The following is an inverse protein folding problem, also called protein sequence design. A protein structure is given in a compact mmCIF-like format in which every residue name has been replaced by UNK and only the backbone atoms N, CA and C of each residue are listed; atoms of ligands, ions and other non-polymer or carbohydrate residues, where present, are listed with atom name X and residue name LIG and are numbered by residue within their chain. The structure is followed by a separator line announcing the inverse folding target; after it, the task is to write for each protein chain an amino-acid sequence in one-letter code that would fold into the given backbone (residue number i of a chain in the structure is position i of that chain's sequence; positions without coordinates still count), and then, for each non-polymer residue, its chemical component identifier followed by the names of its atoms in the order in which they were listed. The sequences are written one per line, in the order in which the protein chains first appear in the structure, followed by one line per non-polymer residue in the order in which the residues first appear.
data_IF_838687748152
#
_entry.id   IF_838687748152
#
_cell.length_a   1.000
_cell.length_b   1.000
_cell.length_c   1.000
_cell.angle_alpha   90.00
_cell.angle_beta   90.00
_cell.angle_gamma   90.00
#
_symmetry.space_group_name_H-M   'P 1'
#
loop_
_entity.id
_entity.type
_entity.pdbx_description
1 polymer ?
#
# COMPACT_ATOMS: atom_id res chain seq x y z
N UNK A 1 -28.34 -0.93 12.05
CA UNK A 1 -28.17 -2.15 11.15
C UNK A 1 -27.49 -3.59 11.55
N UNK A 2 -28.50 -4.08 11.10
CA UNK A 2 -27.87 -5.91 11.53
C UNK A 2 -26.75 -6.37 11.65
N UNK A 3 -25.98 -5.87 10.54
CA UNK A 3 -24.42 -5.53 10.23
C UNK A 3 -24.11 -4.85 11.72
N UNK A 4 -24.20 -3.81 11.75
CA UNK A 4 -23.30 -2.79 12.65
C UNK A 4 -23.83 -3.59 14.32
N UNK A 5 -24.81 -4.18 14.43
CA UNK A 5 -25.19 -5.25 15.45
C UNK A 5 -24.27 -6.59 15.36
N UNK A 6 -24.01 -7.02 14.62
CA UNK A 6 -22.58 -8.18 14.31
C UNK A 6 -21.00 -7.92 14.90
N UNK A 7 -21.22 -6.08 14.36
CA UNK A 7 -19.85 -5.82 14.54
C UNK A 7 -19.64 -5.58 16.36
N UNK A 8 -20.56 -4.76 16.99
CA UNK A 8 -20.45 -3.26 17.54
C UNK A 8 -21.32 -3.94 18.84
N UNK A 9 -22.33 -4.74 18.75
CA UNK A 9 -23.36 -4.92 19.49
C UNK A 9 -23.07 -5.84 20.69
N UNK A 10 -23.90 -5.81 21.44
CA UNK A 10 -23.29 -6.45 22.49
C UNK A 10 -23.84 -7.98 23.23
N UNK A 11 -24.08 -8.44 21.34
CA UNK A 11 -24.39 -9.83 21.37
C UNK A 11 -23.89 -10.51 20.09
N UNK A 12 -22.74 -9.36 19.68
CA UNK A 12 -22.09 -10.01 18.87
C UNK A 12 -20.71 -11.21 18.82
N UNK A 13 -21.34 -12.23 18.22
CA UNK A 13 -20.65 -13.23 18.24
C UNK A 13 -19.51 -13.67 17.92
N UNK A 14 -18.86 -12.74 16.98
CA UNK A 14 -17.72 -12.90 16.27
C UNK A 14 -17.74 -11.50 15.19
N UNK A 15 -17.53 -10.36 16.36
CA UNK A 15 -17.05 -9.36 15.97
C UNK A 15 -16.18 -8.97 14.70
N UNK A 16 -14.85 -9.64 15.27
CA UNK A 16 -13.84 -9.48 13.90
C UNK A 16 -13.90 -9.85 12.41
N UNK A 17 -14.76 -11.17 12.36
CA UNK A 17 -14.96 -12.10 11.24
C UNK A 17 -16.60 -11.24 10.69
N UNK A 18 -17.27 -10.43 11.68
CA UNK A 18 -18.23 -9.72 10.76
C UNK A 18 -17.29 -8.54 10.14
N UNK A 19 -16.50 -7.46 11.11
CA UNK A 19 -15.89 -6.57 10.35
C UNK A 19 -14.52 -6.89 8.85
N UNK A 20 -14.56 -7.98 9.12
CA UNK A 20 -13.48 -8.43 7.96
C UNK A 20 -14.54 -8.64 6.65
N UNK A 21 -15.76 -8.93 6.75
CA UNK A 21 -16.87 -8.98 5.37
C UNK A 21 -16.40 -7.29 4.67
N UNK A 22 -16.60 -6.36 5.70
CA UNK A 22 -15.98 -4.84 4.85
C UNK A 22 -14.97 -4.86 4.06
N UNK A 23 -13.59 -5.74 4.89
CA UNK A 23 -12.63 -5.86 4.19
C UNK A 23 -12.63 -6.77 2.08
N UNK A 24 -13.77 -7.48 2.53
CA UNK A 24 -14.38 -8.25 1.60
C UNK A 24 -14.63 -7.40 0.23
N UNK A 25 -15.02 -6.24 0.72
CA UNK A 25 -15.78 -5.22 -0.02
C UNK A 25 -14.59 -4.69 -1.03
N UNK A 26 -13.75 -4.37 -0.65
CA UNK A 26 -12.37 -4.30 -0.61
C UNK A 26 -11.88 -4.90 -2.20
N UNK A 27 -11.51 -6.20 -2.34
CA UNK A 27 -11.54 -7.08 -2.88
C UNK A 27 -12.17 -7.70 -4.25
N UNK A 28 -13.70 -7.44 -3.91
CA UNK A 28 -14.72 -7.81 -4.56
C UNK A 28 -15.43 -6.97 -5.28
N UNK A 29 -15.06 -5.32 -4.71
CA UNK A 29 -15.78 -4.33 -5.34
C UNK A 29 -17.11 -4.38 -5.32
N UNK A 30 -17.85 -5.18 -4.69
CA UNK A 30 -19.02 -5.26 -4.00
C UNK A 30 -19.56 -4.66 -2.85
N UNK A 31 -20.71 -4.03 -2.84
CA UNK A 31 -20.77 -3.37 -1.64
C UNK A 31 -21.47 -4.06 -0.74
N UNK A 32 -21.76 -3.68 0.82
CA UNK A 32 -22.47 -4.31 1.01
C UNK A 32 -23.79 -3.00 1.69
N UNK A 33 -24.62 -3.29 1.17
CA UNK A 33 -25.80 -2.92 1.03
C UNK A 33 -26.52 -2.50 2.59
N UNK A 34 -26.46 -2.94 3.61
CA UNK A 34 -26.77 -2.59 4.42
C UNK A 34 -25.88 -1.38 5.24
N UNK A 35 -24.62 -0.97 4.77
CA UNK A 35 -23.99 -0.02 5.22
C UNK A 35 -23.39 1.06 4.21
N UNK A 36 -23.31 0.52 2.80
CA UNK A 36 -23.36 1.48 1.89
C UNK A 36 -24.28 2.68 1.95
N UNK A 37 -24.31 3.63 2.29
CA UNK A 37 -24.69 4.90 2.72
C UNK A 37 -23.78 6.09 1.67
N UNK A 38 -23.75 6.63 0.84
CA UNK A 38 -22.85 7.68 0.29
C UNK A 38 -23.09 8.90 0.64
N UNK A 39 -24.31 9.78 1.93
CA UNK A 39 -23.99 10.74 2.70
C UNK A 39 -23.01 10.57 3.91
N UNK A 40 -22.90 9.42 4.10
CA UNK A 40 -22.16 9.07 5.36
C UNK A 40 -20.75 8.92 4.96
N UNK A 41 -20.31 8.78 3.27
CA UNK A 41 -19.24 8.55 3.35
C UNK A 41 -18.72 9.50 2.77
N UNK A 42 -19.28 10.37 1.91
CA UNK A 42 -18.78 11.50 1.54
C UNK A 42 -18.69 12.79 2.38
N UNK A 43 -19.70 12.89 3.64
CA UNK A 43 -19.29 13.56 4.98
C UNK A 43 -18.13 13.65 5.73
N UNK A 44 -17.70 11.85 5.93
CA UNK A 44 -16.49 11.53 6.42
C UNK A 44 -15.23 11.99 5.64
N UNK A 45 -15.52 11.75 4.08
CA UNK A 45 -14.71 12.45 3.40
C UNK A 45 -14.30 13.90 3.90
N UNK A 46 -15.89 14.95 3.57
CA UNK A 46 -15.53 16.54 3.89
C UNK A 46 -14.87 16.59 5.17
N UNK A 47 -14.80 16.27 6.45
CA UNK A 47 -14.67 15.92 7.40
C UNK A 47 -12.89 16.18 7.45
N UNK A 48 -12.30 14.96 7.11
CA UNK A 48 -11.06 14.80 6.20
C UNK A 48 -10.04 15.65 5.80
N UNK A 49 -11.23 16.69 4.59
CA UNK A 49 -10.75 17.60 3.97
C UNK A 49 -10.29 18.92 4.87
N UNK A 50 -12.04 19.19 5.45
CA UNK A 50 -11.94 20.24 6.54
C UNK A 50 -10.67 19.93 7.60
N UNK A 51 -10.57 19.05 7.64
CA UNK A 51 -9.37 18.87 8.73
C UNK A 51 -7.78 19.06 8.20
N UNK A 52 -7.76 18.69 6.96
CA UNK A 52 -6.46 18.80 6.30
C UNK A 52 -5.75 20.59 6.11
N UNK A 53 -7.59 21.23 6.08
CA UNK A 53 -7.08 22.40 5.70
C UNK A 53 -7.37 23.35 6.83
N UNK A 54 -7.56 22.83 7.89
CA UNK A 54 -7.53 23.62 9.21
C UNK A 54 -5.98 23.55 9.70
N UNK A 55 -5.77 22.62 9.76
CA UNK A 55 -4.12 22.27 9.97
C UNK A 55 -2.91 22.94 8.92
N UNK A 56 -3.45 23.11 7.88
CA UNK A 56 -2.67 23.53 6.40
C UNK A 56 -2.08 25.11 6.88
N UNK A 57 -0.47 24.64 7.36
CA UNK A 57 0.29 26.11 7.48
C UNK A 57 1.12 25.99 6.61
N UNK A 58 1.19 26.61 5.39
CA UNK A 58 2.30 26.75 4.34
C UNK A 58 3.74 27.41 5.47
N UNK A 59 4.98 26.78 4.75
CA UNK A 59 6.16 27.11 5.46
C UNK A 59 6.35 26.28 6.52
N UNK A 60 5.61 26.04 7.60
CA UNK A 60 5.69 24.78 9.04
C UNK A 60 5.31 23.33 8.85
N UNK A 61 3.68 23.53 8.62
CA UNK A 61 3.29 22.20 8.28
C UNK A 61 2.42 22.33 6.91
N UNK A 62 2.75 21.38 6.08
CA UNK A 62 1.92 21.05 4.43
C UNK A 62 1.14 20.10 5.18
N UNK A 63 -0.55 19.92 4.89
CA UNK A 63 -0.80 19.06 5.20
C UNK A 63 -1.98 18.88 3.88
N UNK A 64 -1.81 17.76 2.75
CA UNK A 64 -2.62 17.53 1.70
C UNK A 64 -3.82 17.09 2.09
N UNK A 65 -4.95 16.92 1.46
CA UNK A 65 -6.29 16.22 1.30
C UNK A 65 -5.66 15.30 0.08
N UNK A 66 -5.93 13.56 0.82
CA UNK A 66 -5.71 12.79 -0.40
C UNK A 66 -6.47 11.32 0.81
N UNK A 67 -6.31 10.17 0.34
CA UNK A 67 -7.03 9.07 0.37
C UNK A 67 -6.46 8.09 -0.03
N UNK A 68 -6.56 6.63 1.13
CA UNK A 68 -5.88 5.38 0.01
C UNK A 68 -7.48 4.79 -0.83
N UNK A 69 -6.79 5.03 -2.49
CA UNK A 69 -7.47 3.75 -3.08
C UNK A 69 -6.95 2.18 -2.76
N UNK A 70 -7.73 1.33 -2.29
CA UNK A 70 -7.52 0.28 -2.04
C UNK A 70 -8.33 -0.95 -2.95
N UNK A 71 -7.75 -1.25 -4.61
CA UNK A 71 -8.22 -2.13 -5.18
C UNK A 71 -7.19 -3.80 -4.90
N UNK A 72 -8.20 -4.73 -4.76
CA UNK A 72 -7.05 -5.83 -4.58
C UNK A 72 -7.69 -7.15 -5.46
N UNK A 73 -6.18 -7.51 -6.23
CA UNK A 73 -7.30 -9.10 -7.19
C UNK A 73 -7.44 -9.90 -6.47
N UNK A 74 -8.26 -11.08 -6.55
CA UNK A 74 -8.32 -12.24 -5.54
C UNK A 74 -7.37 -13.20 -5.98
N UNK A 75 -6.30 -14.29 -5.35
CA UNK A 75 -5.61 -15.46 -5.57
C UNK A 75 -6.21 -16.78 -5.53
N UNK A 76 -6.82 -17.07 -6.37
CA UNK A 76 -8.30 -18.40 -6.87
C UNK A 76 -7.40 -19.39 -6.28
N UNK A 77 -5.80 -19.44 -6.84
CA UNK A 77 -5.18 -20.75 -6.36
C UNK A 77 -4.79 -21.28 -5.07
N UNK A 78 -4.57 -19.83 -4.13
CA UNK A 78 -4.33 -19.91 -2.91
C UNK A 78 -5.73 -20.70 -1.66
N UNK A 79 -4.45 -21.60 -0.92
CA UNK A 79 -5.81 -22.32 0.38
C UNK A 79 -6.18 -21.39 1.45
N UNK A 80 -5.65 -20.50 1.33
CA UNK A 80 -6.13 -19.13 2.77
C UNK A 80 -6.93 -18.37 1.67
N UNK A 81 -8.19 -17.40 2.02
CA UNK A 81 -8.31 -16.12 1.75
C UNK A 81 -7.41 -15.47 1.41
N UNK A 82 -7.28 -14.33 -0.10
CA UNK A 82 -5.78 -14.05 -0.17
C UNK A 82 -5.99 -13.28 -1.59
N UNK A 83 -5.23 -11.91 -1.53
CA UNK A 83 -5.70 -10.98 -2.97
C UNK A 83 -4.05 -9.96 -3.23
N UNK A 84 -4.09 -9.75 -3.93
CA UNK A 84 -2.89 -8.98 -4.80
C UNK A 84 -3.22 -7.80 -4.33
N UNK A 85 -1.87 -6.98 -3.99
CA UNK A 85 -2.02 -5.72 -3.28
C UNK A 85 -2.29 -4.77 -5.02
N UNK A 86 -3.01 -3.82 -5.30
CA UNK A 86 -3.02 -2.59 -5.94
C UNK A 86 -3.65 -1.28 -5.27
N UNK A 87 -2.71 -1.42 -3.73
CA UNK A 87 -3.10 -0.22 -3.06
C UNK A 87 -2.18 1.24 -3.88
N UNK A 88 -3.16 1.97 -3.51
CA UNK A 88 -2.37 3.65 -3.93
C UNK A 88 -2.61 4.73 -3.05
N UNK A 89 -1.81 5.90 -2.50
CA UNK A 89 -2.30 7.08 -1.95
C UNK A 89 -2.58 7.70 -3.28
N UNK A 90 -3.88 8.20 -3.19
CA UNK A 90 -4.08 9.41 -3.95
C UNK A 90 -4.28 10.94 -3.34
N UNK A 91 -3.77 11.99 -3.88
CA UNK A 91 -3.15 12.64 -3.24
C UNK A 91 -3.69 14.31 -3.92
N UNK A 92 -4.64 15.21 -3.35
CA UNK A 92 -4.61 16.43 -4.56
C UNK A 92 -3.73 17.29 -3.71
N UNK A 93 -3.07 18.21 -5.66
CA UNK A 93 -2.23 19.43 -4.90
C UNK A 93 -2.63 20.75 -4.19
N UNK A 94 -3.98 20.83 -4.50
CA UNK A 94 -4.93 21.94 -3.63
C UNK A 94 -6.62 21.55 -2.86
N UNK A 95 -7.12 22.39 -3.40
CA UNK A 95 -8.73 21.98 -3.24
C UNK A 95 -8.96 19.84 -3.78
N UNK A 96 -9.76 18.99 -3.36
CA UNK A 96 -10.18 17.96 -3.56
C UNK A 96 -12.06 17.75 -3.80
N UNK A 97 -12.30 17.08 -4.34
CA UNK A 97 -13.78 16.69 -4.53
C UNK A 97 -14.64 16.56 -3.53
N UNK A 98 -15.55 16.87 -3.38
CA UNK A 98 -16.74 16.08 -2.50
C UNK A 98 -17.22 14.71 -2.18
N UNK A 99 -16.45 13.98 -3.43
CA UNK A 99 -16.86 12.37 -3.44
C UNK A 99 -15.20 12.03 -4.24
N UNK A 100 -15.17 10.85 -3.37
CA UNK A 100 -13.67 10.39 -4.05
C UNK A 100 -14.49 9.05 -5.29
N UNK A 101 -13.49 8.23 -5.97
CA UNK A 101 -13.25 7.54 -6.41
C UNK A 101 -12.63 6.69 -5.38
N UNK A 102 -13.52 5.17 -5.87
CA UNK A 102 -13.11 4.20 -4.74
C UNK A 102 -13.40 2.47 -5.49
N UNK A 103 -12.42 1.39 -5.35
CA UNK A 103 -13.04 0.21 -5.41
C UNK A 103 -14.26 -0.43 -5.74
N UNK A 104 -15.15 0.55 -5.11
CA UNK A 104 -16.76 0.37 -5.22
C UNK A 104 -17.61 0.80 -6.75
N UNK A 105 -16.43 1.61 -7.01
CA UNK A 105 -16.88 2.80 -8.24
C UNK A 105 -16.32 1.69 -9.61
N UNK A 106 -14.56 1.20 -9.36
CA UNK A 106 -13.96 0.51 -9.79
C UNK A 106 -12.85 0.26 -9.49
N UNK A 107 -12.88 -2.04 -9.61
CA UNK A 107 -11.15 -2.31 -8.94
C UNK A 107 -9.91 -1.44 -9.96
N UNK A 108 -10.54 -1.31 -11.17
CA UNK A 108 -9.16 -0.84 -12.22
C UNK A 108 -9.04 0.06 -12.22
N UNK A 109 -7.06 0.46 -11.62
CA UNK A 109 -6.80 1.48 -12.21
C UNK A 109 -6.66 2.46 -12.82
N UNK A 110 -6.60 1.97 -14.08
CA UNK A 110 -7.09 2.50 -15.52
C UNK A 110 -8.39 3.77 -15.35
N UNK A 111 -8.97 3.11 -14.71
CA UNK A 111 -10.69 4.11 -14.40
C UNK A 111 -10.63 4.67 -13.32
N UNK A 112 -9.43 4.32 -12.46
CA UNK A 112 -8.86 5.97 -11.44
C UNK A 112 -8.09 7.01 -12.29
N UNK A 113 -7.41 6.43 -12.94
CA UNK A 113 -6.36 7.40 -13.74
C UNK A 113 -7.72 8.18 -14.65
N UNK A 114 -8.44 7.49 -15.36
CA UNK A 114 -9.48 8.10 -16.15
C UNK A 114 -9.97 9.30 -15.37
N UNK A 115 -10.60 8.93 -14.13
CA UNK A 115 -11.52 9.94 -12.98
C UNK A 115 -10.35 10.52 -12.85
N UNK A 116 -9.30 10.44 -11.86
CA UNK A 116 -8.01 12.14 -11.97
C UNK A 116 -7.97 12.57 -13.18
N UNK A 117 -7.95 12.49 -14.41
CA UNK A 117 -7.87 13.24 -15.84
C UNK A 117 -8.79 13.76 -15.70
N UNK A 118 -10.47 13.38 -15.40
CA UNK A 118 -11.65 14.14 -15.48
C UNK A 118 -11.58 15.42 -14.78
N UNK A 119 -11.09 15.07 -12.91
CA UNK A 119 -10.25 16.07 -11.90
C UNK A 119 -9.92 17.28 -12.15
N UNK A 120 -8.17 16.83 -13.05
CA UNK A 120 -7.76 17.66 -13.37
C UNK A 120 -8.10 18.75 -14.20
N UNK A 121 -9.06 18.19 -15.13
CA UNK A 121 -9.75 19.15 -16.26
C UNK A 121 -10.75 20.38 -15.48
N UNK A 122 -11.42 20.11 -14.25
CA UNK A 122 -11.94 20.80 -13.45
C UNK A 122 -11.09 21.44 -12.65
N UNK A 123 -9.67 21.31 -12.71
CA UNK A 123 -8.66 21.99 -12.08
C UNK A 123 -8.45 21.58 -10.67
N UNK A 124 -8.74 20.36 -10.36
CA UNK A 124 -8.88 19.66 -9.11
C UNK A 124 -7.41 18.74 -9.74
N UNK A 125 -6.25 19.29 -9.39
CA UNK A 125 -4.87 18.61 -10.15
C UNK A 125 -4.72 17.00 -8.09
N UNK A 126 -4.30 16.29 -9.06
CA UNK A 126 -4.22 14.92 -8.15
C UNK A 126 -3.20 14.06 -9.03
N UNK A 127 -2.67 13.45 -8.30
CA UNK A 127 -1.84 11.95 -8.50
C UNK A 127 -1.84 10.98 -7.40
N UNK A 128 -1.54 9.91 -7.84
CA UNK A 128 -1.51 9.05 -6.89
C UNK A 128 -0.36 8.10 -6.76
N UNK A 129 0.40 7.14 -5.99
CA UNK A 129 1.80 6.57 -5.55
C UNK A 129 0.73 5.63 -5.38
N UNK A 130 1.60 4.47 -6.14
CA UNK A 130 1.52 2.98 -5.99
C UNK A 130 2.59 2.66 -4.42
N UNK A 131 1.99 1.92 -3.76
CA UNK A 131 3.00 1.20 -3.02
C UNK A 131 2.52 -0.46 -2.64
N UNK A 132 3.59 -1.12 -2.11
CA UNK A 132 3.47 -2.37 -1.61
C UNK A 132 3.29 -3.58 -2.34
N UNK A 133 3.90 -2.94 -3.84
CA UNK A 133 4.06 -3.64 -5.07
C UNK A 133 4.62 -4.89 -4.59
N UNK A 134 5.16 -5.04 -3.60
CA UNK A 134 6.16 -6.64 -3.54
C UNK A 134 5.23 -7.82 -3.02
N UNK A 135 3.50 -7.02 -2.92
CA UNK A 135 2.51 -8.02 -2.57
C UNK A 135 1.38 -7.99 -3.64
N UNK A 136 1.62 -7.27 -4.76
CA UNK A 136 0.93 -7.39 -5.84
C UNK A 136 1.20 -8.92 -6.74
N UNK A 137 1.70 -9.91 -6.41
CA UNK A 137 2.43 -10.74 -7.93
C UNK A 137 2.22 -10.87 -9.28
N UNK A 138 3.02 -9.54 -8.78
CA UNK A 138 2.91 -8.92 -9.95
C UNK A 138 2.21 -7.78 -10.84
N UNK A 139 1.13 -7.85 -10.64
CA UNK A 139 -0.04 -6.81 -11.11
C UNK A 139 0.24 -5.51 -11.10
N UNK A 140 1.02 -4.74 -10.09
CA UNK A 140 1.26 -3.49 -10.06
C UNK A 140 2.16 -3.17 -11.35
N UNK A 141 3.37 -3.54 -11.87
CA UNK A 141 4.10 -3.54 -12.90
C UNK A 141 3.38 -4.46 -14.08
N UNK A 142 2.55 -4.71 -14.34
CA UNK A 142 2.12 -5.95 -15.54
C UNK A 142 2.60 -5.79 -16.71
N UNK A 143 2.87 -6.09 -17.81
CA UNK A 143 2.99 -6.18 -18.98
C UNK A 143 2.31 -6.10 -19.73
N UNK A 144 0.69 -6.04 -19.50
CA UNK A 144 0.01 -5.82 -20.25
C UNK A 144 -1.15 -4.63 -19.14
N UNK A 145 -1.91 -4.29 -19.82
CA UNK A 145 -3.23 -3.19 -19.10
C UNK A 145 -4.00 -4.08 -18.20
N UNK A 146 -4.70 -4.00 -17.50
CA UNK A 146 -6.10 -4.38 -16.68
C UNK A 146 -6.66 -5.63 -17.00
N UNK A 147 -7.35 -4.86 -18.30
CA UNK A 147 -7.30 -5.99 -19.33
C UNK A 147 -7.04 -7.11 -20.48
N UNK A 148 -5.97 -7.24 -20.13
CA UNK A 148 -5.08 -7.89 -20.41
C UNK A 148 -4.40 -7.40 -22.04
N UNK A 149 -4.60 -6.10 -22.24
CA UNK A 149 -4.02 -5.59 -24.02
C UNK A 149 -2.97 -5.32 -23.43
N UNK A 150 -2.10 -4.92 -25.20
CA UNK A 150 -0.80 -4.61 -25.19
C UNK A 150 -0.57 -3.09 -24.47
N UNK A 151 0.67 -2.91 -23.60
CA UNK A 151 0.78 -1.51 -23.34
C UNK A 151 1.06 -0.60 -24.47
N UNK A 152 0.21 0.64 -23.87
CA UNK A 152 1.09 1.66 -25.53
C UNK A 152 1.77 3.20 -25.03
N UNK A 153 2.29 3.71 -26.14
CA UNK A 153 2.45 4.90 -25.70
C UNK A 153 1.65 6.04 -24.97
N UNK A 154 0.31 5.84 -25.37
CA UNK A 154 -0.51 6.63 -24.65
C UNK A 154 -0.85 6.02 -22.89
N UNK A 155 -0.72 4.23 -22.83
CA UNK A 155 -0.91 4.66 -21.73
C UNK A 155 0.66 5.03 -21.10
N UNK A 156 1.64 4.38 -21.68
CA UNK A 156 2.78 4.84 -20.81
C UNK A 156 2.54 6.69 -20.53
N UNK A 157 2.19 7.50 -21.54
CA UNK A 157 1.63 8.91 -20.76
C UNK A 157 0.65 9.24 -19.51
N UNK A 158 -0.10 8.75 -20.27
CA UNK A 158 -1.27 8.31 -18.70
C UNK A 158 -1.08 8.09 -17.58
N UNK A 159 -0.29 6.75 -17.64
CA UNK A 159 0.19 6.21 -16.33
C UNK A 159 1.44 7.14 -15.68
N UNK A 160 2.76 7.82 -16.45
CA UNK A 160 3.49 8.78 -15.57
C UNK A 160 2.42 10.25 -15.07
N UNK A 161 1.88 10.74 -16.35
CA UNK A 161 1.04 11.50 -15.91
C UNK A 161 0.25 11.54 -14.23
N UNK A 162 -0.65 10.23 -13.84
CA UNK A 162 -1.16 9.72 -12.89
C UNK A 162 -0.27 9.41 -11.42
N UNK A 163 0.94 8.59 -11.92
CA UNK A 163 1.41 7.85 -11.10
C UNK A 163 3.14 7.77 -11.08
N UNK A 164 3.48 9.85 -10.76
CA UNK A 164 4.78 9.86 -11.35
C UNK A 164 6.02 8.98 -10.47
N UNK A 165 5.76 8.96 -9.22
CA UNK A 165 6.83 8.05 -8.41
C UNK A 165 5.66 6.72 -7.58
N UNK A 166 6.65 6.03 -7.31
CA UNK A 166 6.15 4.80 -6.49
C UNK A 166 6.36 4.63 -4.91
N UNK A 167 6.32 4.11 -3.86
CA UNK A 167 7.07 3.68 -2.81
C UNK A 167 7.37 2.37 -2.59
N UNK A 168 8.84 2.69 -2.50
CA UNK A 168 9.69 2.02 -3.00
C UNK A 168 10.53 0.75 -1.81
N UNK A 169 10.16 1.81 -0.46
CA UNK A 169 9.95 0.67 0.86
C UNK A 169 9.01 1.23 1.85
N UNK A 170 8.63 0.12 2.64
CA UNK A 170 7.79 0.36 3.53
C UNK A 170 8.12 -0.56 5.05
N UNK A 171 7.01 0.01 6.36
CA UNK A 171 7.03 -1.23 7.01
C UNK A 171 6.36 -2.88 6.22
N UNK A 172 5.81 -2.85 5.70
CA UNK A 172 5.54 -4.43 4.52
C UNK A 172 6.66 -4.55 4.03
N UNK A 173 7.94 -4.18 4.33
CA UNK A 173 9.25 -4.39 3.40
C UNK A 173 8.84 -3.79 2.40
N UNK A 174 10.52 -4.01 1.49
CA UNK A 174 11.13 -3.61 0.46
C UNK A 174 10.36 -4.19 -0.67
N UNK A 175 10.21 -3.34 -1.90
CA UNK A 175 9.70 -3.15 -3.28
C UNK A 175 10.67 -2.92 -4.02
N UNK A 176 12.19 -3.13 -3.60
CA UNK A 176 13.27 -2.91 -4.84
C UNK A 176 13.28 -3.89 -5.39
N UNK A 177 13.36 -4.79 -4.95
CA UNK A 177 14.20 -6.40 -5.62
C UNK A 177 13.67 -7.55 -4.26
N UNK A 178 13.69 -8.94 -5.08
CA UNK A 178 13.64 -10.21 -4.02
C UNK A 178 15.25 -10.57 -4.59
N UNK A 179 15.43 -12.01 -3.95
CA UNK A 179 16.92 -12.54 -3.87
C UNK A 179 16.38 -14.06 -5.05
N UNK A 180 15.22 -14.24 -5.43
CA UNK A 180 15.03 -15.19 -5.99
C UNK A 180 15.45 -14.59 -7.69
N UNK A 181 14.83 -13.41 -7.82
CA UNK A 181 14.74 -12.36 -9.15
C UNK A 181 16.66 -11.53 -9.39
N UNK A 182 17.10 -11.51 -8.13
CA UNK A 182 18.78 -11.39 -8.36
C UNK A 182 19.64 -12.14 -7.58
N UNK A 183 19.74 -12.90 -8.01
CA UNK A 183 20.38 -14.42 -7.31
C UNK A 183 21.85 -14.30 -7.16
N UNK A 184 22.33 -12.71 -7.59
CA UNK A 184 23.56 -12.64 -7.59
C UNK A 184 23.68 -11.52 -6.44
N UNK A 185 22.94 -10.30 -6.41
CA UNK A 185 22.97 -9.65 -5.22
C UNK A 185 22.84 -9.71 -4.25
N UNK A 186 23.64 -9.67 -3.55
CA UNK A 186 24.06 -10.36 -2.10
C UNK A 186 23.05 -9.68 -0.74
N UNK A 187 22.73 -8.16 -1.55
CA UNK A 187 21.91 -7.50 -0.85
C UNK A 187 20.30 -7.66 -1.10
N UNK A 188 19.65 -8.42 -2.10
CA UNK A 188 18.70 -8.60 -2.52
C UNK A 188 17.83 -9.31 -1.44
N UNK A 189 17.97 -10.04 -0.17
CA UNK A 189 17.20 -10.59 0.55
C UNK A 189 16.69 -9.29 1.58
N UNK A 190 17.25 -7.87 1.36
CA UNK A 190 17.06 -6.93 2.54
C UNK A 190 15.75 -6.83 3.06
N UNK A 191 15.16 -6.47 4.43
CA UNK A 191 13.55 -5.98 4.76
C UNK A 191 12.36 -7.30 3.69
N UNK A 192 12.71 -8.40 3.47
CA UNK A 192 11.68 -8.73 2.17
C UNK A 192 10.12 -9.64 3.01
N UNK A 193 9.03 -9.04 3.14
CA UNK A 193 8.02 -8.99 3.24
C UNK A 193 7.21 -9.74 1.98
N UNK A 194 7.17 -10.97 2.78
CA UNK A 194 6.99 -12.54 1.33
C UNK A 194 5.29 -13.14 1.63
N UNK A 195 4.21 -12.22 1.88
CA UNK A 195 3.38 -12.43 2.33
C UNK A 195 2.04 -11.49 1.25
N UNK A 196 0.82 -11.76 1.06
CA UNK A 196 -0.07 -11.03 0.82
C UNK A 196 -0.41 -10.00 1.44
N UNK A 197 -0.75 -8.88 1.21
CA UNK A 197 -1.10 -7.75 2.47
C UNK A 197 -2.31 -8.13 2.41
N UNK A 198 -2.99 -8.55 3.95
CA UNK A 198 -4.88 -9.30 4.36
C UNK A 198 -4.40 -10.83 4.65
N UNK A 199 -3.27 -11.56 4.78
CA UNK A 199 -3.06 -13.11 4.14
C UNK A 199 -2.10 -13.46 5.20
N UNK A 200 -2.28 -14.81 5.26
CA UNK A 200 -1.10 -15.50 6.00
C UNK A 200 -0.62 -15.96 4.29
N UNK A 201 -1.01 -16.18 3.13
CA UNK A 201 -0.36 -16.58 1.75
C UNK A 201 0.99 -15.97 1.62
N UNK A 202 1.61 -16.86 0.74
CA UNK A 202 2.88 -15.89 0.73
C UNK A 202 2.64 -15.03 -0.69
N UNK A 203 3.38 -14.59 -0.91
CA UNK A 203 3.19 -13.52 -2.02
C UNK A 203 4.39 -14.11 -3.49
N UNK A 204 4.08 -14.10 -4.45
CA UNK A 204 4.93 -14.56 -5.46
C UNK A 204 6.02 -13.20 -5.84
N UNK A 205 7.26 -14.05 -6.07
CA UNK A 205 8.35 -13.23 -6.64
C UNK A 205 8.16 -12.65 -7.87
N UNK A 206 7.55 -11.94 -8.78
CA UNK A 206 7.18 -11.81 -9.92
C UNK A 206 7.84 -10.57 -10.51
N UNK A 207 8.36 -10.46 -11.72
CA UNK A 207 8.86 -9.28 -12.26
C UNK A 207 8.00 -8.17 -12.43
N UNK A 208 6.64 -8.09 -12.52
CA UNK A 208 5.90 -7.17 -12.10
C UNK A 208 5.66 -6.49 -10.83
N UNK A 209 6.26 -7.69 -9.33
CA UNK A 209 6.31 -7.04 -7.90
C UNK A 209 7.27 -5.94 -7.49
N UNK A 210 8.85 -6.30 -8.66
CA UNK A 210 9.86 -5.21 -7.89
C UNK A 210 9.88 -3.90 -8.84
N UNK A 211 10.50 -3.04 -8.51
CA UNK A 211 11.06 -1.61 -8.49
C UNK A 211 11.90 -1.87 -9.95
N UNK A 212 13.22 -2.87 -9.29
CA UNK A 212 14.08 -2.79 -9.99
C UNK A 212 14.36 -3.58 -11.63
N UNK A 213 13.04 -4.37 -11.47
CA UNK A 213 12.48 -4.77 -12.81
C UNK A 213 11.84 -4.49 -13.38
N UNK A 214 10.70 -3.82 -12.72
CA UNK A 214 10.04 -2.76 -13.72
C UNK A 214 11.04 -1.67 -14.57
N UNK A 215 11.68 -1.07 -13.54
CA UNK A 215 12.83 -0.48 -14.70
C UNK A 215 13.61 -0.81 -15.60
N UNK A 216 14.28 -2.15 -15.15
CA UNK A 216 15.20 -2.36 -16.37
C UNK A 216 14.12 -3.45 -17.96
N UNK A 217 12.41 -3.46 -17.28
CA UNK A 217 11.60 -3.47 -18.63
C UNK A 217 11.10 -2.08 -19.11
N UNK A 218 11.10 -1.09 -18.55
CA UNK A 218 10.77 0.21 -18.84
C UNK A 218 11.84 0.28 -20.08
N UNK A 219 13.13 0.08 -19.73
CA UNK A 219 14.21 0.52 -20.61
C UNK A 219 13.98 -0.16 -21.64
N UNK A 220 13.33 -1.31 -21.80
CA UNK A 220 13.56 -2.28 -23.01
C UNK A 220 12.24 -2.24 -23.60
N UNK A 221 10.85 -1.16 -23.20
CA UNK A 221 9.90 -0.87 -23.84
C UNK A 221 10.51 0.36 -24.86
N UNK A 222 11.35 1.22 -23.91
CA UNK A 222 11.85 2.84 -24.07
C UNK A 222 12.69 2.26 -25.65
N UNK A 223 13.47 1.31 -25.82
CA UNK A 223 14.75 0.71 -26.98
C UNK A 223 13.63 0.28 -28.21
N UNK A 224 12.69 -0.44 -27.75
CA UNK A 224 12.05 -1.33 -28.69
C UNK A 224 10.74 -0.85 -29.24
N UNK A 225 9.80 -0.45 -28.57
CA UNK A 225 8.71 0.47 -28.97
C UNK A 225 8.51 2.29 -28.35
N UNK A 226 9.46 2.84 -27.78
CA UNK A 226 9.57 4.15 -27.84
C UNK A 226 8.66 4.90 -27.00
N UNK A 227 8.52 4.05 -26.08
CA UNK A 227 7.50 4.52 -25.00
C UNK A 227 8.07 3.50 -23.52
N UNK A 228 7.83 4.29 -22.15
CA UNK A 228 8.53 3.78 -21.12
C UNK A 228 7.44 4.16 -19.94
N UNK A 229 6.66 2.97 -19.61
CA UNK A 229 5.39 3.33 -18.69
C UNK A 229 5.50 3.16 -17.14
N UNK A 230 7.36 2.66 -17.10
CA UNK A 230 7.64 2.68 -15.67
C UNK A 230 9.15 3.26 -15.41
N UNK A 231 8.95 4.49 -15.96
CA UNK A 231 10.17 5.46 -15.86
C UNK A 231 9.47 6.65 -14.39
N UNK A 232 8.85 5.88 -13.45
CA UNK A 232 8.87 6.27 -12.11
C UNK A 232 9.52 7.19 -11.19
N UNK A 233 9.72 7.79 -10.05
CA UNK A 233 10.96 8.26 -9.01
C UNK A 233 9.76 7.47 -7.78
N UNK A 234 11.16 7.70 -6.74
CA UNK A 234 10.91 7.41 -5.40
C UNK A 234 10.41 7.42 -4.10
N UNK A 235 9.58 7.44 -3.36
CA UNK A 235 9.82 7.77 -1.92
C UNK A 235 10.07 5.96 -1.11
N UNK A 236 9.58 6.51 -0.25
CA UNK A 236 9.47 5.42 1.42
C UNK A 236 8.42 6.06 1.83
N UNK A 237 7.90 5.36 2.85
CA UNK A 237 6.89 5.71 4.26
C UNK A 237 6.90 4.81 4.98
N UNK A 238 6.69 5.58 5.94
CA UNK A 238 6.06 4.58 7.17
C UNK A 238 4.58 3.50 7.53
N UNK A 239 3.84 4.03 6.80
CA UNK A 239 2.62 3.24 7.17
C UNK A 239 2.24 2.95 8.29
N UNK A 240 2.48 3.47 9.33
CA UNK A 240 2.08 2.62 10.87
C UNK A 240 0.73 3.63 11.48
N UNK A 241 -0.09 3.88 11.13
CA UNK A 241 -1.49 4.10 11.12
C UNK A 241 -1.69 4.97 12.30
N UNK A 242 -0.72 5.78 13.09
CA UNK A 242 -0.84 6.22 13.98
C UNK A 242 0.40 7.57 14.27
N UNK A 243 -0.27 8.21 14.94
CA UNK A 243 0.36 10.10 15.23
C UNK A 243 1.77 9.70 15.89
N UNK A 244 1.93 8.89 16.90
CA UNK A 244 3.09 8.48 17.15
C UNK A 244 3.84 7.59 16.66
N UNK A 245 4.13 6.99 16.14
CA UNK A 245 5.07 6.47 14.83
C UNK A 245 6.60 5.63 15.34
N UNK A 246 7.28 4.79 14.91
CA UNK A 246 8.36 4.33 15.69
C UNK A 246 9.33 4.69 14.01
N UNK A 247 10.49 5.33 14.22
CA UNK A 247 10.45 5.65 12.76
C UNK A 247 11.76 5.38 12.60
N UNK A 248 12.47 4.39 13.90
CA UNK A 248 13.79 3.97 13.91
C UNK A 248 14.21 2.79 14.16
N UNK A 249 14.62 1.68 14.06
CA UNK A 249 14.80 0.61 14.33
C UNK A 249 15.27 0.27 15.94
N UNK A 250 15.65 1.58 15.92
CA UNK A 250 16.29 1.10 17.80
C UNK A 250 14.94 1.34 18.84
N UNK A 251 13.83 1.92 18.40
CA UNK A 251 12.92 2.33 19.04
C UNK A 251 11.51 1.85 18.45
N UNK A 252 11.93 0.49 17.30
CA UNK A 252 10.44 0.10 16.35
C UNK A 252 9.75 -0.99 17.25
N UNK A 253 8.56 -0.44 17.79
CA UNK A 253 7.72 -1.36 18.44
C UNK A 253 6.87 -2.10 17.94
N UNK A 254 6.76 -1.96 16.54
CA UNK A 254 5.70 -2.79 15.85
C UNK A 254 4.88 -1.40 14.62
N UNK A 255 4.24 -2.23 13.52
CA UNK A 255 3.13 -1.30 12.83
C UNK A 255 2.41 -0.95 14.04
N UNK A 256 1.34 -1.55 14.58
CA UNK A 256 0.33 -1.55 15.23
C UNK A 256 0.88 -1.45 16.98
N UNK A 257 -0.54 -0.76 17.62
CA UNK A 257 -0.47 -0.66 19.15
C UNK A 257 -0.73 -2.22 19.70
N UNK A 258 -0.76 -3.31 19.22
CA UNK A 258 -1.22 -4.35 19.85
C UNK A 258 0.13 -5.25 19.66
N UNK A 259 0.88 -4.53 18.36
CA UNK A 259 2.57 -5.37 18.74
C UNK A 259 3.43 -5.15 19.06
N UNK A 260 3.76 -3.51 19.73
CA UNK A 260 4.21 -3.60 20.73
C UNK A 260 4.01 -3.86 22.23
N UNK A 261 2.57 -4.42 22.55
CA UNK A 261 2.35 -4.66 23.56
C UNK A 261 2.63 -5.91 24.41
N UNK A 262 3.42 -7.20 23.44
CA UNK A 262 4.06 -7.42 23.95
C UNK A 262 5.28 -7.95 23.48
N UNK A 263 6.32 -8.58 23.80
CA UNK A 263 7.74 -8.89 23.50
C UNK A 263 7.05 -10.03 22.34
N UNK A 264 6.21 -10.69 22.65
CA UNK A 264 6.03 -12.15 22.00
C UNK A 264 4.73 -11.86 20.69
N UNK A 265 4.28 -10.89 20.66
CA UNK A 265 3.43 -10.22 19.26
C UNK A 265 4.27 -9.48 18.35
N UNK A 266 5.22 -9.44 18.64
CA UNK A 266 6.39 -8.83 17.67
C UNK A 266 7.24 -9.95 17.43
N UNK A 267 7.02 -10.73 18.24
CA UNK A 267 8.30 -12.22 17.79
C UNK A 267 9.38 -11.89 17.95
N UNK A 268 9.94 -11.02 18.97
CA UNK A 268 11.31 -10.46 19.45
C UNK A 268 11.68 -11.68 20.83
N UNK A 269 10.41 -12.22 21.19
CA UNK A 269 10.63 -13.40 22.35
C UNK A 269 10.59 -14.55 22.19
N UNK A 270 10.60 -15.85 22.08
CA UNK A 270 10.15 -17.34 22.22
C UNK A 270 8.69 -17.52 22.78
N UNK A 271 7.74 -18.20 21.97
CA UNK A 271 6.36 -17.67 22.29
C UNK A 271 6.24 -18.57 23.87
N UNK A 272 5.14 -18.34 24.09
CA UNK A 272 4.23 -19.03 25.96
C UNK A 272 5.70 -19.31 26.46
N UNK A 273 6.68 -17.94 26.89
CA UNK A 273 6.68 -18.06 27.69
C UNK A 273 8.71 -19.23 27.59
N UNK A 274 8.75 -19.81 26.83
CA UNK A 274 10.19 -20.56 26.36
C UNK A 274 11.10 -19.86 26.61
N UNK A 275 12.16 -20.60 27.02
CA UNK A 275 13.55 -19.94 27.04
C UNK A 275 14.57 -19.61 25.82
N UNK A 276 14.04 -20.41 24.79
CA UNK A 276 14.68 -20.75 23.78
C UNK A 276 13.98 -20.85 22.52
N UNK A 277 14.12 -20.88 21.28
CA UNK A 277 13.87 -20.75 19.93
C UNK A 277 13.89 -22.60 19.72
N UNK A 278 14.31 -23.20 20.17
CA UNK A 278 14.45 -24.36 19.68
C UNK A 278 13.43 -25.12 19.89
N UNK A 279 12.74 -26.05 18.60
CA UNK A 279 11.48 -26.32 18.48
C UNK A 279 10.40 -25.69 17.91
N UNK A 280 10.63 -24.43 18.03
CA UNK A 280 9.30 -22.80 18.15
C UNK A 280 9.55 -23.49 16.22
N UNK A 281 8.50 -24.25 15.65
CA UNK A 281 7.90 -23.83 14.44
C UNK A 281 7.92 -22.29 13.76
N UNK A 282 8.90 -22.15 13.01
CA UNK A 282 8.58 -20.75 12.57
C UNK A 282 7.53 -20.64 11.47
N UNK A 283 6.72 -19.72 12.04
CA UNK A 283 5.36 -19.85 11.75
C UNK A 283 4.94 -19.21 9.67
N UNK A 284 6.62 -19.16 9.29
CA UNK A 284 6.64 -18.78 7.81
C UNK A 284 7.18 -19.68 7.02
N UNK A 285 7.63 -21.21 8.17
CA UNK A 285 7.61 -22.32 7.84
C UNK A 285 6.45 -23.63 7.77
N UNK A 286 5.06 -22.93 8.00
CA UNK A 286 4.06 -24.12 8.05
C UNK A 286 3.41 -23.95 6.82
N UNK A 287 3.36 -24.92 6.30
CA UNK A 287 2.47 -25.41 4.96
C UNK A 287 1.02 -24.43 4.78
N UNK A 288 0.98 -23.94 3.74
CA UNK A 288 -0.63 -23.33 3.73
C UNK A 288 -1.35 -24.25 4.20
N UNK A 289 -2.56 -23.75 4.72
CA UNK A 289 -3.31 -24.54 5.70
C UNK A 289 -3.35 -24.56 6.87
N UNK A 290 -1.85 -24.76 7.10
CA UNK A 290 -2.00 -24.92 8.71
C UNK A 290 -1.67 -23.43 9.46
N UNK A 291 -1.79 -22.04 8.90
CA UNK A 291 -2.10 -21.34 9.22
C UNK A 291 -3.72 -20.73 9.11
N UNK A 292 -4.12 -20.87 10.41
CA UNK A 292 -5.28 -19.86 10.72
C UNK A 292 -5.50 -18.30 10.60
N UNK A 293 -6.80 -18.06 10.66
CA UNK A 293 -6.67 -16.42 9.91
C UNK A 293 -6.24 -16.08 11.66
N UNK A 294 -6.30 -16.22 13.08
CA UNK A 294 -5.66 -15.67 14.44
C UNK A 294 -4.51 -15.31 14.03
N UNK A 295 -3.26 -16.47 13.19
CA UNK A 295 -2.12 -16.19 13.39
C UNK A 295 -1.67 -15.20 12.30
N UNK A 296 -2.53 -14.87 11.17
CA UNK A 296 -1.44 -13.91 10.25
C UNK A 296 -0.92 -12.73 10.69
N UNK A 297 -1.80 -12.01 12.12
CA UNK A 297 -0.98 -10.48 12.33
C UNK A 297 0.51 -11.30 12.91
N UNK A 298 0.68 -12.06 13.94
CA UNK A 298 1.67 -12.61 14.21
C UNK A 298 2.87 -12.92 13.51
N UNK A 299 2.87 -13.62 11.99
CA UNK A 299 3.31 -13.38 10.45
C UNK A 299 3.84 -11.91 10.30
N UNK A 300 2.80 -11.15 10.32
CA UNK A 300 3.07 -9.96 9.60
C UNK A 300 3.94 -8.85 10.23
N UNK A 301 3.77 -8.80 11.68
CA UNK A 301 4.45 -8.29 12.94
C UNK A 301 5.70 -8.35 12.89
N UNK A 302 6.32 -9.92 12.88
CA UNK A 302 7.69 -10.21 12.97
C UNK A 302 8.62 -10.11 11.48
N UNK A 303 8.04 -9.58 10.08
CA UNK A 303 8.32 -8.99 9.21
C UNK A 303 8.15 -7.07 9.43
N UNK A 304 7.80 -6.90 9.88
CA UNK A 304 7.64 -5.68 9.73
C UNK A 304 9.08 -4.91 10.52
N UNK A 305 9.12 -3.51 9.51
CA UNK A 305 10.44 -2.58 9.73
C UNK A 305 9.97 -1.09 10.26
N UNK A 306 10.99 -0.76 10.64
CA UNK A 306 10.22 1.09 11.07
C UNK A 306 10.76 1.88 9.15
N UNK A 307 11.27 1.21 8.54
CA UNK A 307 10.93 1.85 7.32
C UNK A 307 9.86 2.63 6.90
N UNK A 308 10.04 3.19 5.43
CA UNK A 308 11.13 4.31 5.35
C UNK A 308 10.34 5.86 5.72
N UNK A 309 11.09 6.70 5.08
CA UNK A 309 10.77 7.86 5.20
C UNK A 309 10.40 7.89 3.54
N UNK A 310 9.34 9.55 3.25
CA UNK A 310 9.47 10.10 2.16
C UNK A 310 10.70 11.56 2.30
N UNK A 311 11.52 11.76 1.53
CA UNK A 311 12.29 12.84 1.34
C UNK A 311 11.55 13.17 -0.47
N UNK A 312 11.53 14.69 0.00
CA UNK A 312 10.98 15.44 -1.29
C UNK A 312 11.72 17.00 -1.07
N UNK A 313 12.60 17.39 -2.13
CA UNK A 313 13.42 18.53 -2.62
C UNK A 313 12.38 19.33 -3.14
N UNK A 314 12.02 20.20 -1.96
CA UNK A 314 10.98 21.44 -2.95
C UNK A 314 11.93 22.82 -2.33
N UNK A 315 11.75 23.90 -3.27
CA UNK A 315 11.79 25.20 -2.91
C UNK A 315 11.52 25.57 -1.92
N UNK A 316 10.12 25.35 -1.55
CA UNK A 316 9.62 25.97 0.09
C UNK A 316 8.40 24.64 0.34
N UNK A 317 8.06 24.81 1.54
CA UNK A 317 7.28 23.97 2.32
C UNK A 317 5.85 24.53 1.96
N UNK A 318 5.36 24.16 1.08
CA UNK A 318 4.05 24.63 0.41
C UNK A 318 3.26 23.61 0.08
N UNK A 319 2.39 23.20 -0.22
CA UNK A 319 1.27 22.15 -1.39
C UNK A 319 1.94 22.32 -2.58
N UNK A 320 1.94 23.33 -3.22
CA UNK A 320 2.20 23.43 -4.75
C UNK A 320 3.67 23.11 -4.75
N UNK A 321 4.50 23.65 -4.34
CA UNK A 321 6.02 23.50 -4.09
C UNK A 321 6.28 21.93 -4.13
N UNK A 322 5.73 21.11 -3.04
CA UNK A 322 5.88 19.88 -2.94
C UNK A 322 5.35 18.69 -3.70
N UNK A 323 4.14 19.33 -4.08
CA UNK A 323 3.44 18.30 -4.84
C UNK A 323 3.80 18.28 -6.41
N UNK A 324 4.43 20.15 -6.72
CA UNK A 324 5.45 19.97 -8.13
C UNK A 324 6.50 19.07 -8.46
N UNK A 325 7.04 19.58 -7.03
CA UNK A 325 8.57 18.43 -6.83
C UNK A 325 8.17 16.58 -6.97
N UNK A 326 7.36 16.32 -6.55
CA UNK A 326 6.52 15.25 -6.25
C UNK A 326 6.38 14.42 -7.44
N UNK A 327 5.89 15.43 -8.78
CA UNK A 327 5.48 15.09 -9.93
C UNK A 327 6.76 15.25 -10.88
N UNK A 328 7.73 16.18 -10.64
CA UNK A 328 8.84 16.25 -11.18
C UNK A 328 10.40 14.93 -10.79
N UNK A 329 9.54 13.91 -9.95
CA UNK A 329 10.37 13.00 -8.99
C UNK A 329 11.69 13.35 -8.78
N UNK A 330 11.47 14.77 -7.52
CA UNK A 330 12.45 15.37 -6.97
C UNK A 330 12.25 14.52 -5.57
N UNK A 331 12.21 13.23 -5.50
CA UNK A 331 12.25 12.67 -4.32
C UNK A 331 13.49 11.30 -4.00
N UNK A 332 12.95 11.16 -2.70
CA UNK A 332 13.87 9.95 -2.56
C UNK A 332 13.10 9.20 -1.61
N UNK A 333 13.68 7.93 -1.09
CA UNK A 333 13.16 6.87 -0.35
C UNK A 333 13.84 6.41 0.76
N UNK A 334 14.01 6.91 2.14
CA UNK A 334 15.19 5.95 3.10
C UNK A 334 15.05 4.50 3.60
N UNK A 335 15.74 3.51 3.78
CA UNK A 335 15.58 2.42 4.45
C UNK A 335 16.14 1.58 5.66
N UNK A 336 16.30 0.74 6.07
CA UNK A 336 17.28 0.55 6.82
C UNK A 336 17.27 1.14 7.99
N UNK A 337 18.48 1.07 9.03
CA UNK A 337 18.49 1.45 10.72
C UNK A 337 18.79 2.68 10.91
N UNK A 338 19.12 3.69 9.90
CA UNK A 338 19.16 5.37 10.24
C UNK A 338 20.14 5.66 10.94
N UNK A 339 21.66 4.95 11.11
CA UNK A 339 22.35 5.07 12.07
C UNK A 339 23.10 6.30 11.32
#
# INVERSE_FOLDING_TARGET
TNFAKSVFGPDATNPAQSFHNVGITIVTGEEVDEIYDRDVIDSAWMKNIETAERHNEPGKFTAFSGYEFTAMTEVMDSEVPAAANLHRNVIFRGDAPDRLFSTLDSPNPEDLWAWMDARRAEGLDVISIPHNSNASNGEMFASETYEGGQLTADYAITRMRNEPVIEISQVKGTSEVHPALSPNDEWANFEIYDTLVGSAAKSTPHLGGFARNALARGLGFEETESFNPYKFGFIGSSDTHIGAGSFDEKNFTGKFPQDGSNPEFRHSVPPEGADSWDGVVSLNSLPPGAVKPSMRRKLSAGKYSASGLAGVWADENTRDAIFDAIRRKETFGTSGPRI
#
